data_IF_011376547084
#
_entry.id   IF_011376547084
#
_cell.length_a   1.000
_cell.length_b   1.000
_cell.length_c   1.000
_cell.angle_alpha   90.00
_cell.angle_beta   90.00
_cell.angle_gamma   90.00
#
_symmetry.space_group_name_H-M   'P 1'
#
loop_
_entity.id
_entity.type
_entity.pdbx_description
1 polymer ?
#
# COMPACT_ATOMS: atom_id res chain seq x y z
N UNK A 1 -46.82 -27.78 11.93
CA UNK A 1 -46.81 -27.31 11.34
C UNK A 1 -45.55 -27.00 11.77
N UNK A 2 -45.19 -26.60 11.84
CA UNK A 2 -44.29 -26.70 11.55
C UNK A 2 -43.45 -26.09 11.18
N UNK A 3 -42.73 -25.92 11.07
CA UNK A 3 -41.70 -25.79 11.33
C UNK A 3 -40.84 -25.71 10.66
N UNK A 4 -41.40 -25.87 10.64
CA UNK A 4 -40.19 -25.37 10.59
C UNK A 4 -39.34 -25.13 10.51
N UNK A 5 -39.71 -24.64 10.37
CA UNK A 5 -38.87 -24.59 9.88
C UNK A 5 -38.02 -23.63 9.83
N UNK A 6 -38.23 -24.18 9.84
CA UNK A 6 -37.17 -23.73 9.76
C UNK A 6 -36.77 -23.33 9.42
N UNK A 7 -36.32 -23.61 9.73
CA UNK A 7 -35.54 -23.86 9.26
C UNK A 7 -34.55 -22.86 8.52
N UNK A 8 -35.01 -23.50 9.07
CA UNK A 8 -33.82 -23.12 8.65
C UNK A 8 -33.61 -22.27 7.55
N UNK A 9 -33.52 -22.31 8.21
CA UNK A 9 -32.68 -22.08 7.79
C UNK A 9 -31.97 -21.68 7.97
N UNK A 10 -32.20 -21.44 8.08
CA UNK A 10 -30.66 -21.00 8.19
C UNK A 10 -30.21 -20.98 8.19
N UNK A 11 -30.27 -21.13 8.07
CA UNK A 11 -29.15 -21.07 7.98
C UNK A 11 -28.98 -21.03 7.24
N UNK A 12 -28.83 -20.60 7.20
CA UNK A 12 -28.21 -20.16 6.61
C UNK A 12 -27.34 -19.92 6.58
N UNK A 13 -27.39 -19.25 6.69
CA UNK A 13 -26.79 -19.41 6.62
C UNK A 13 -25.81 -18.87 6.53
N UNK A 14 -25.51 -19.29 6.21
CA UNK A 14 -24.89 -18.93 6.78
C UNK A 14 -23.85 -18.47 5.69
N UNK A 15 -24.37 -18.30 6.16
CA UNK A 15 -23.61 -18.43 6.31
C UNK A 15 -22.69 -17.95 5.33
N UNK A 16 -22.95 -17.88 5.48
CA UNK A 16 -22.39 -17.64 5.25
C UNK A 16 -21.47 -16.86 4.80
N UNK A 17 -21.76 -16.34 5.17
CA UNK A 17 -20.59 -16.02 4.90
C UNK A 17 -19.64 -15.73 4.99
N UNK A 18 -19.57 -15.98 5.63
CA UNK A 18 -18.61 -15.99 5.33
C UNK A 18 -17.59 -15.74 4.90
N UNK A 19 -17.31 -16.18 3.80
CA UNK A 19 -16.68 -16.22 3.10
C UNK A 19 -16.15 -14.85 2.30
N UNK A 20 -16.99 -13.62 2.77
CA UNK A 20 -16.22 -12.83 1.89
C UNK A 20 -15.29 -12.27 3.02
N UNK A 21 -14.85 -12.58 4.43
CA UNK A 21 -14.05 -12.32 5.00
C UNK A 21 -12.27 -12.46 4.70
N UNK A 22 -12.30 -12.96 3.52
CA UNK A 22 -10.90 -13.34 3.46
C UNK A 22 -10.16 -12.41 2.25
N UNK A 23 -10.96 -11.47 1.84
CA UNK A 23 -10.41 -10.37 1.08
C UNK A 23 -9.92 -9.12 2.04
N UNK A 24 -10.24 -9.52 3.53
CA UNK A 24 -9.64 -8.28 4.00
C UNK A 24 -8.43 -8.61 4.29
N UNK A 25 -7.61 -9.71 4.54
CA UNK A 25 -6.19 -9.94 4.30
C UNK A 25 -5.45 -9.30 3.09
N UNK A 26 -5.68 -9.28 2.19
CA UNK A 26 -5.28 -8.61 1.11
C UNK A 26 -4.40 -7.30 1.53
N UNK A 27 -3.71 -6.97 1.37
CA UNK A 27 -2.86 -5.48 1.40
C UNK A 27 -3.84 -4.46 0.25
N UNK A 28 -3.95 -3.19 0.48
CA UNK A 28 -4.47 -2.07 -0.29
C UNK A 28 -3.07 -2.18 -1.30
N UNK A 29 -3.90 -2.05 -2.17
CA UNK A 29 -2.93 -1.86 -3.99
C UNK A 29 -3.55 -0.75 -4.43
N UNK A 30 -2.62 0.14 -5.14
CA UNK A 30 -3.10 1.45 -6.36
C UNK A 30 -1.95 1.44 -6.69
N UNK A 31 -2.61 2.06 -7.80
CA UNK A 31 -1.57 2.51 -9.15
C UNK A 31 -1.38 4.05 -8.36
N UNK A 32 -0.01 4.39 -8.26
CA UNK A 32 0.42 5.43 -7.77
C UNK A 32 1.46 6.50 -9.19
N UNK A 33 2.08 7.90 -8.65
CA UNK A 33 3.00 8.26 -9.47
C UNK A 33 4.23 8.59 -8.38
N UNK A 34 5.67 8.32 -9.19
CA UNK A 34 6.38 8.19 -7.90
C UNK A 34 7.88 8.94 -8.71
N UNK A 35 8.09 9.52 -7.11
CA UNK A 35 9.41 10.11 -7.95
C UNK A 35 10.49 9.75 -7.05
N UNK A 36 12.03 9.16 -7.80
CA UNK A 36 12.91 9.04 -6.67
C UNK A 36 14.19 9.74 -7.27
N UNK A 37 14.56 10.32 -6.07
CA UNK A 37 15.59 11.14 -6.18
C UNK A 37 16.48 10.91 -4.91
N UNK A 38 17.74 10.75 -5.95
CA UNK A 38 18.86 9.60 -5.23
C UNK A 38 19.79 10.77 -4.52
N UNK A 39 20.80 10.49 -3.31
CA UNK A 39 21.14 11.89 -2.47
C UNK A 39 22.46 11.91 -3.47
N UNK A 40 23.02 11.15 -4.43
CA UNK A 40 23.91 11.37 -5.09
C UNK A 40 23.44 12.33 -6.31
N UNK A 41 23.84 13.68 -6.67
CA UNK A 41 23.44 14.27 -7.74
C UNK A 41 23.42 14.21 -8.84
N UNK A 42 25.05 13.41 -9.06
CA UNK A 42 25.13 13.11 -10.16
C UNK A 42 23.87 11.90 -10.86
N UNK A 43 23.31 11.34 -10.38
CA UNK A 43 22.12 10.84 -10.64
C UNK A 43 20.89 11.48 -10.61
N UNK A 44 20.32 11.11 -12.47
CA UNK A 44 18.69 12.31 -12.64
C UNK A 44 17.49 11.33 -11.71
N UNK A 45 17.17 12.41 -11.64
CA UNK A 45 15.50 11.84 -11.09
C UNK A 45 14.67 10.73 -12.12
N UNK A 46 14.15 9.79 -11.47
CA UNK A 46 13.25 9.01 -12.25
C UNK A 46 12.02 9.01 -11.60
N UNK A 47 10.95 9.14 -12.92
CA UNK A 47 9.55 9.87 -12.40
C UNK A 47 8.72 8.70 -13.30
N UNK A 48 7.52 8.11 -12.70
CA UNK A 48 6.49 7.49 -13.46
C UNK A 48 5.57 6.74 -12.53
N UNK A 49 4.75 6.10 -13.38
CA UNK A 49 3.56 5.18 -12.58
C UNK A 49 4.66 4.06 -11.51
N UNK A 50 3.70 3.65 -10.75
CA UNK A 50 3.96 2.60 -9.63
C UNK A 50 3.41 2.01 -9.11
N UNK A 51 3.34 1.17 -8.66
CA UNK A 51 2.42 -0.04 -7.67
C UNK A 51 2.79 0.01 -6.20
N UNK A 52 1.86 0.63 -5.56
CA UNK A 52 2.18 1.08 -4.01
C UNK A 52 0.96 0.07 -3.31
N UNK A 53 1.56 -0.88 -2.37
CA UNK A 53 0.61 -1.76 -1.44
C UNK A 53 1.20 -1.61 -0.02
N UNK A 54 -0.03 -1.60 1.32
CA UNK A 54 0.24 -1.27 2.03
C UNK A 54 -0.27 -1.98 3.22
N UNK A 55 -0.02 -2.51 3.89
CA UNK A 55 -0.42 -4.08 5.08
C UNK A 55 0.37 -3.68 6.43
N UNK A 56 -1.11 -3.12 7.43
CA UNK A 56 -0.39 -3.12 8.54
C UNK A 56 0.95 -2.37 8.91
N UNK A 57 1.03 -1.27 7.74
CA UNK A 57 1.64 -0.10 7.78
C UNK A 57 2.79 -0.56 7.53
N UNK A 58 3.18 -1.62 6.90
CA UNK A 58 4.25 -2.34 5.77
C UNK A 58 3.96 -1.89 4.50
N UNK A 59 4.78 -1.26 3.75
CA UNK A 59 4.55 -0.61 2.93
C UNK A 59 5.54 -1.42 1.69
N UNK A 60 5.08 -1.49 0.46
CA UNK A 60 6.14 -2.12 -0.33
C UNK A 60 5.43 -1.10 -2.03
N UNK A 61 6.55 -0.93 -2.55
CA UNK A 61 6.59 -0.15 -4.02
C UNK A 61 7.29 -0.68 -5.25
N UNK A 62 6.48 -1.00 -6.00
CA UNK A 62 7.28 -1.52 -7.46
C UNK A 62 7.18 -0.24 -8.78
N UNK A 63 8.09 -0.37 -8.93
CA UNK A 63 8.75 1.23 -9.62
C UNK A 63 10.26 0.69 -10.97
N UNK A 64 9.57 0.58 -12.06
CA UNK A 64 10.31 0.46 -12.85
C UNK A 64 11.01 -0.78 -12.56
N UNK A 65 12.73 -0.99 -12.60
CA UNK A 65 13.00 -1.84 -12.01
C UNK A 65 13.36 -2.35 -10.58
N UNK A 66 12.77 -1.28 -9.42
CA UNK A 66 13.36 -0.99 -8.55
C UNK A 66 11.62 -1.69 -7.71
N UNK A 67 12.56 -2.69 -6.51
CA UNK A 67 11.02 -2.65 -5.55
C UNK A 67 11.57 -2.25 -4.11
N UNK A 68 10.73 -1.43 -3.47
CA UNK A 68 11.14 -0.92 -2.38
C UNK A 68 9.96 -1.23 -1.05
N UNK A 69 10.86 -1.55 -0.08
CA UNK A 69 9.83 -2.14 1.06
C UNK A 69 10.42 -1.14 2.40
N UNK A 70 9.32 -0.94 3.01
CA UNK A 70 9.53 -0.32 4.39
C UNK A 70 8.40 -0.68 5.36
N UNK A 71 9.25 -0.90 5.90
CA UNK A 71 8.70 -2.12 7.16
C UNK A 71 8.08 -0.53 8.39
N UNK A 72 6.80 -0.70 8.85
CA UNK A 72 6.43 -0.30 10.29
C UNK A 72 7.56 -0.09 11.20
N UNK A 73 8.08 -1.21 11.27
CA UNK A 73 8.95 -1.07 12.38
C UNK A 73 10.28 -0.42 12.89
N UNK A 74 10.84 -0.16 11.16
CA UNK A 74 11.87 0.42 10.63
C UNK A 74 11.78 2.10 10.71
N UNK A 75 10.53 2.68 10.63
CA UNK A 75 9.83 4.05 10.68
C UNK A 75 10.75 4.93 11.64
N UNK A 76 11.33 5.54 11.22
CA UNK A 76 12.26 6.41 12.25
C UNK A 76 14.19 5.74 12.76
N UNK A 77 13.89 4.32 12.05
CA UNK A 77 15.19 3.82 12.67
C UNK A 77 16.32 3.62 10.75
N UNK A 78 15.67 3.25 9.55
CA UNK A 78 16.36 3.16 8.59
C UNK A 78 15.86 3.97 7.39
N UNK A 79 14.64 4.31 7.84
CA UNK A 79 14.21 5.78 6.83
C UNK A 79 13.02 6.59 7.83
N UNK A 80 12.17 7.63 6.89
CA UNK A 80 11.80 8.57 7.60
C UNK A 80 10.73 9.12 7.02
N UNK A 81 9.39 8.49 7.95
CA UNK A 81 8.34 8.81 6.62
C UNK A 81 7.44 9.96 6.65
N UNK A 82 6.99 10.44 6.00
CA UNK A 82 6.11 11.67 5.93
C UNK A 82 4.42 11.34 5.26
N UNK A 83 4.10 12.08 5.50
CA UNK A 83 2.89 11.78 4.82
C UNK A 83 1.92 13.31 4.93
N UNK A 84 1.15 12.98 3.93
CA UNK A 84 0.40 14.16 3.24
C UNK A 84 -0.94 14.25 2.84
N UNK A 85 -1.93 15.06 2.09
CA UNK A 85 -2.99 14.66 1.20
C UNK A 85 -2.36 14.38 0.07
N UNK A 86 -1.30 14.65 0.07
CA UNK A 86 -1.16 14.02 -1.84
C UNK A 86 0.02 13.15 -1.92
N UNK A 87 0.53 12.35 -0.81
CA UNK A 87 1.30 11.19 -0.90
C UNK A 87 1.76 11.12 0.49
N UNK A 88 3.03 9.95 0.24
CA UNK A 88 3.80 9.61 1.20
C UNK A 88 5.50 9.98 0.83
N UNK A 89 6.22 10.62 1.25
CA UNK A 89 7.53 10.64 1.34
C UNK A 89 8.31 9.40 2.50
N UNK A 90 9.17 8.91 1.52
CA UNK A 90 9.92 7.72 2.03
C UNK A 90 11.36 8.57 2.16
N UNK A 91 12.43 8.85 3.37
CA UNK A 91 13.37 9.41 2.65
C UNK A 91 14.87 8.07 3.70
N UNK A 92 15.56 7.61 3.26
CA UNK A 92 16.45 6.68 3.69
C UNK A 92 18.08 7.88 3.39
N UNK A 93 18.29 8.53 4.55
CA UNK A 93 19.24 9.13 5.07
C UNK A 93 20.32 8.92 4.07
N UNK A 94 21.22 9.89 3.19
CA UNK A 94 22.29 9.52 2.43
C UNK A 94 22.05 8.10 1.58
N UNK A 95 21.27 7.85 0.87
CA UNK A 95 20.99 6.84 -0.54
C UNK A 95 19.69 7.46 -1.33
N UNK A 96 18.43 8.22 -1.12
CA UNK A 96 17.74 8.34 -1.61
C UNK A 96 16.07 8.29 -0.52
N UNK A 97 15.23 9.81 -1.68
CA UNK A 97 13.87 10.14 -0.88
C UNK A 97 13.12 9.35 -2.17
N UNK A 98 11.97 8.55 -1.75
CA UNK A 98 11.12 8.17 -2.83
C UNK A 98 9.60 9.33 -2.68
N UNK A 99 9.01 9.57 -3.58
CA UNK A 99 7.88 10.61 -3.16
C UNK A 99 6.65 9.43 -3.41
N UNK A 100 5.89 8.89 -3.31
CA UNK A 100 4.59 8.47 -3.56
C UNK A 100 3.41 9.17 -4.00
N UNK A 101 3.09 9.95 -5.10
CA UNK A 101 1.87 10.63 -4.80
C UNK A 101 0.83 9.75 -5.51
N UNK A 102 -0.43 10.17 -4.93
CA UNK A 102 -2.14 9.62 -5.51
C UNK A 102 -2.26 9.86 -6.60
N UNK A 103 -1.92 11.56 -7.44
CA UNK A 103 -1.98 11.44 -8.40
C UNK A 103 -1.02 12.41 -8.99
N UNK A 104 -0.69 11.93 -10.49
CA UNK A 104 0.38 12.65 -11.43
C UNK A 104 0.39 14.10 -11.08
N UNK A 105 1.53 14.91 -11.13
CA UNK A 105 1.89 16.14 -10.71
C UNK A 105 1.23 16.73 -12.07
N UNK A 106 1.02 17.93 -12.28
CA UNK A 106 0.82 18.88 -13.50
C UNK A 106 2.06 19.59 -14.08
N UNK A 107 1.91 19.34 -15.07
CA UNK A 107 3.27 19.65 -16.31
C UNK A 107 3.86 21.36 -15.18
#
# INVERSE_FOLDING_TARGET
MRPALINNSLVVLALTISSATTNSAWADSTTAYCVLSRHDHTIPLEKGTCQFSQRQGNVNVRFKNWAFRFDADDSGRTFQRQASDEGLRFNREGHYTLMVSWQQPMP
#
